data_IF_413429600181
#
_entry.id   IF_413429600181
#
_cell.length_a   1.000
_cell.length_b   1.000
_cell.length_c   1.000
_cell.angle_alpha   90.00
_cell.angle_beta   90.00
_cell.angle_gamma   90.00
#
_symmetry.space_group_name_H-M   'P 1'
#
loop_
_entity.id
_entity.type
_entity.pdbx_description
1 polymer ?
#
# COMPACT_ATOMS: atom_id res chain seq x y z
N UNK A 1 1.49 10.73 -17.64
CA UNK A 1 2.03 10.27 -15.93
C UNK A 1 1.39 9.16 -15.62
N UNK A 2 2.60 8.57 -15.22
CA UNK A 2 1.68 7.11 -14.39
C UNK A 2 0.77 7.28 -13.67
N UNK A 3 -0.05 6.51 -13.19
CA UNK A 3 -1.04 6.46 -11.65
C UNK A 3 -0.21 5.82 -10.94
N UNK A 4 0.29 6.35 -9.40
CA UNK A 4 1.17 5.87 -8.34
C UNK A 4 -0.07 4.95 -7.80
N UNK A 5 0.93 4.01 -7.53
CA UNK A 5 0.25 2.44 -6.56
C UNK A 5 1.44 2.94 -5.27
N UNK A 6 0.81 2.99 -3.93
CA UNK A 6 1.76 2.76 -2.77
C UNK A 6 1.34 1.45 -2.20
N UNK A 7 2.11 0.79 -1.98
CA UNK A 7 1.92 -0.49 -0.91
C UNK A 7 2.57 -1.14 0.11
N UNK A 8 2.06 -1.15 1.10
CA UNK A 8 2.96 -1.38 2.50
C UNK A 8 2.94 -2.67 2.44
N UNK A 9 4.08 -3.23 2.91
CA UNK A 9 4.27 -4.92 2.92
C UNK A 9 5.15 -5.42 4.54
N UNK A 10 4.08 -6.57 4.43
CA UNK A 10 5.55 -7.15 5.67
C UNK A 10 5.97 -8.06 5.74
N UNK A 11 7.02 -8.76 5.98
CA UNK A 11 7.61 -9.64 5.81
C UNK A 11 8.39 -10.06 6.50
N UNK A 12 7.60 -11.80 6.94
CA UNK A 12 7.88 -12.80 8.29
C UNK A 12 8.81 -13.90 7.72
N UNK A 13 9.17 -14.65 8.50
CA UNK A 13 10.04 -15.87 8.63
C UNK A 13 11.42 -15.94 9.17
N UNK A 14 12.09 -16.90 9.34
CA UNK A 14 13.06 -17.08 10.66
C UNK A 14 13.85 -15.95 10.79
N UNK A 15 14.49 -15.83 11.75
CA UNK A 15 14.74 -14.30 12.08
C UNK A 15 16.43 -14.02 11.50
N UNK A 16 17.09 -14.93 11.27
CA UNK A 16 18.11 -14.59 10.63
C UNK A 16 18.38 -13.81 9.01
N UNK A 17 17.05 -14.38 8.19
CA UNK A 17 17.03 -14.51 6.90
C UNK A 17 16.12 -12.92 6.72
N UNK A 18 15.15 -12.39 8.10
CA UNK A 18 15.03 -11.22 8.11
C UNK A 18 16.02 -10.19 8.31
N UNK A 19 17.12 -10.17 9.35
CA UNK A 19 17.72 -9.18 9.38
C UNK A 19 18.52 -9.67 8.28
N UNK A 20 19.21 -10.19 7.90
CA UNK A 20 19.82 -10.31 6.77
C UNK A 20 19.47 -10.23 5.70
N UNK A 21 17.84 -9.88 5.16
CA UNK A 21 17.17 -8.68 4.12
C UNK A 21 17.11 -7.38 4.80
N UNK A 22 16.67 -7.22 5.90
CA UNK A 22 16.62 -5.47 6.62
C UNK A 22 18.06 -4.79 6.14
N UNK A 23 19.33 -5.40 6.82
CA UNK A 23 20.74 -5.16 6.44
C UNK A 23 21.32 -4.83 5.28
N UNK A 24 20.81 -5.59 4.34
CA UNK A 24 21.14 -5.42 2.99
C UNK A 24 20.10 -4.41 2.28
N UNK A 25 18.58 -4.38 2.36
CA UNK A 25 18.04 -2.72 1.98
C UNK A 25 18.32 -1.96 2.48
N UNK A 26 19.02 -1.81 4.35
CA UNK A 26 19.37 -0.71 4.85
C UNK A 26 20.84 0.00 4.22
N UNK A 27 21.47 -1.26 4.00
CA UNK A 27 23.08 -0.69 3.37
C UNK A 27 22.69 0.01 1.83
N UNK A 28 21.62 -0.45 1.40
CA UNK A 28 21.50 0.14 -0.18
C UNK A 28 20.83 1.47 0.10
N UNK A 29 20.27 1.79 0.67
CA UNK A 29 19.69 2.92 1.39
C UNK A 29 20.40 4.25 1.53
N UNK A 30 21.27 3.62 2.66
CA UNK A 30 21.97 4.72 2.78
C UNK A 30 23.18 4.91 2.36
N UNK A 31 23.23 4.30 1.22
CA UNK A 31 24.65 4.80 0.10
C UNK A 31 24.42 6.13 -0.78
N UNK A 32 25.66 6.69 -0.63
CA UNK A 32 25.82 7.88 -1.34
C UNK A 32 25.12 8.19 -2.94
N UNK A 33 25.25 7.27 -3.70
CA UNK A 33 24.90 6.69 -5.28
C UNK A 33 24.42 5.50 -5.01
N UNK A 34 23.21 5.30 -5.92
CA UNK A 34 22.41 3.81 -5.95
C UNK A 34 23.48 2.27 -6.77
N UNK A 35 23.31 1.73 -6.47
CA UNK A 35 23.80 0.32 -7.16
C UNK A 35 24.21 0.53 -7.94
N UNK A 36 22.94 0.77 -9.00
CA UNK A 36 22.20 0.59 -9.71
C UNK A 36 21.81 2.34 -10.59
N UNK A 37 22.85 2.80 -11.74
CA UNK A 37 22.29 3.93 -12.78
C UNK A 37 21.02 3.98 -12.63
N UNK A 38 19.95 4.82 -12.23
CA UNK A 38 18.90 5.13 -12.21
C UNK A 38 18.33 6.17 -11.99
N UNK A 39 17.01 7.00 -12.35
CA UNK A 39 16.17 7.92 -11.78
C UNK A 39 15.39 7.91 -10.79
N UNK A 40 15.26 6.95 -9.66
CA UNK A 40 14.30 6.77 -8.59
C UNK A 40 15.96 7.34 -7.35
N UNK A 41 16.70 6.94 -7.57
CA UNK A 41 17.77 6.76 -6.08
C UNK A 41 18.17 6.01 -5.68
N UNK A 42 18.70 5.54 -4.50
CA UNK A 42 19.49 4.78 -3.88
C UNK A 42 18.66 3.61 -3.16
N UNK A 43 17.57 4.05 -2.94
CA UNK A 43 16.60 3.03 -2.33
C UNK A 43 15.23 2.19 -3.72
N UNK A 44 15.89 2.83 -5.00
CA UNK A 44 14.99 2.14 -6.37
C UNK A 44 15.30 0.46 -6.20
N UNK A 45 13.96 -0.07 -6.52
CA UNK A 45 13.58 -1.75 -6.87
C UNK A 45 14.71 -2.21 -7.05
N UNK A 46 15.53 -1.80 -8.69
CA UNK A 46 15.99 -2.45 -9.40
C UNK A 46 17.68 -2.35 -8.72
N UNK A 47 17.73 -1.81 -7.72
CA UNK A 47 19.08 -1.68 -7.21
C UNK A 47 18.98 -3.22 -5.84
N UNK A 48 18.04 -3.22 -5.64
CA UNK A 48 17.11 -4.83 -4.78
C UNK A 48 17.61 -5.54 -5.75
N UNK A 49 16.91 -6.01 -7.08
CA UNK A 49 17.43 -7.01 -8.10
C UNK A 49 18.84 -7.33 -8.26
N UNK A 50 18.82 -6.42 -8.34
CA UNK A 50 20.56 -6.37 -8.77
C UNK A 50 21.43 -7.29 -7.42
N UNK A 51 21.32 -6.47 -6.60
CA UNK A 51 21.74 -7.00 -4.77
C UNK A 51 21.26 -8.40 -4.77
N UNK A 52 20.38 -8.75 -5.27
CA UNK A 52 19.94 -10.12 -4.91
C UNK A 52 20.62 -11.31 -6.19
N UNK A 53 21.03 -10.61 -7.01
CA UNK A 53 22.30 -11.18 -8.04
C UNK A 53 21.16 -11.77 -9.45
N UNK A 54 20.03 -10.66 -8.95
CA UNK A 54 19.47 -10.70 -10.72
C UNK A 54 19.04 -9.65 -11.18
N UNK A 55 19.34 -9.98 -12.84
CA UNK A 55 18.93 -8.80 -13.52
C UNK A 55 17.61 -7.94 -13.79
N UNK A 56 17.82 -7.14 -13.41
CA UNK A 56 17.01 -6.11 -12.90
C UNK A 56 15.86 -5.34 -14.50
N UNK A 57 16.62 -5.61 -15.38
CA UNK A 57 16.06 -5.12 -16.75
C UNK A 57 15.14 -6.20 -17.05
N UNK A 58 14.77 -7.51 -16.69
CA UNK A 58 13.80 -8.17 -16.60
C UNK A 58 13.11 -8.56 -16.11
N UNK A 59 12.76 -7.71 -14.83
CA UNK A 59 11.96 -7.68 -13.64
C UNK A 59 11.25 -6.52 -13.60
N UNK A 60 10.28 -6.28 -13.61
CA UNK A 60 9.33 -4.89 -13.11
C UNK A 60 9.66 -4.21 -11.81
N UNK A 61 10.52 -3.06 -12.05
CA UNK A 61 11.14 -2.16 -11.26
C UNK A 61 10.75 -0.79 -11.28
N UNK A 62 9.51 -0.71 -11.23
CA UNK A 62 9.14 0.40 -11.62
C UNK A 62 9.02 1.79 -10.10
N UNK A 63 9.34 1.22 -9.30
CA UNK A 63 9.07 2.56 -8.04
C UNK A 63 10.55 2.42 -7.63
N UNK A 64 10.63 2.94 -6.11
CA UNK A 64 11.38 2.49 -5.00
C UNK A 64 10.59 2.19 -3.90
N UNK A 65 11.13 1.84 -2.82
CA UNK A 65 11.05 1.65 -1.21
C UNK A 65 11.05 3.03 -0.26
N UNK A 66 10.15 2.91 0.95
CA UNK A 66 10.37 3.69 1.76
C UNK A 66 10.18 3.42 3.91
N UNK A 67 10.41 4.06 4.40
CA UNK A 67 9.96 3.74 5.62
C UNK A 67 10.32 1.78 6.01
N UNK A 68 11.42 1.48 6.32
CA UNK A 68 11.84 0.47 6.17
C UNK A 68 12.76 0.50 7.64
N UNK A 69 11.40 -0.60 8.12
CA UNK A 69 11.79 -0.29 9.48
C UNK A 69 11.51 -2.37 10.35
N UNK A 70 12.00 -2.43 11.32
CA UNK A 70 12.08 -3.52 12.42
C UNK A 70 10.80 -3.43 13.46
N UNK A 71 10.02 -3.86 12.70
CA UNK A 71 9.03 -4.23 14.06
C UNK A 71 8.70 -5.90 14.71
N UNK A 72 8.84 -5.79 15.83
CA UNK A 72 9.13 -7.00 16.56
C UNK A 72 9.86 -7.92 15.53
N UNK A 73 9.42 -9.29 15.58
CA UNK A 73 10.64 -10.16 14.38
C UNK A 73 9.62 -10.03 13.01
N UNK A 74 9.24 -8.56 12.59
CA UNK A 74 8.73 -7.81 10.83
C UNK A 74 9.41 -7.31 10.68
N UNK A 75 9.86 -7.10 9.64
CA UNK A 75 10.23 -6.52 8.66
C UNK A 75 8.94 -5.57 7.55
N UNK A 76 8.52 -4.60 7.93
CA UNK A 76 8.06 -3.82 6.79
C UNK A 76 8.69 -2.32 6.23
N UNK A 77 7.90 -2.12 5.31
CA UNK A 77 8.26 -1.43 4.47
C UNK A 77 7.23 -0.70 3.70
N UNK A 78 7.37 0.73 2.50
CA UNK A 78 6.20 0.42 1.70
C UNK A 78 6.99 0.47 0.48
N UNK A 79 6.30 0.98 -0.66
CA UNK A 79 6.73 1.11 -1.62
C UNK A 79 6.07 2.31 -2.71
N UNK A 80 6.37 3.28 -3.36
CA UNK A 80 5.67 4.24 -4.55
C UNK A 80 6.35 3.28 -5.78
N UNK A 81 5.63 2.86 -6.27
CA UNK A 81 5.36 2.02 -7.85
C UNK A 81 4.40 2.48 -8.87
N UNK A 82 4.69 3.09 -10.69
CA UNK A 82 3.87 2.96 -11.30
C UNK A 82 2.90 2.03 -11.59
N UNK A 83 1.28 2.35 -11.68
CA UNK A 83 0.13 1.55 -12.26
C UNK A 83 -0.15 0.29 -11.00
N UNK A 84 0.81 -0.54 -10.11
CA UNK A 84 0.09 -1.15 -9.70
C UNK A 84 1.65 -1.88 -8.54
N UNK A 85 1.51 -2.97 -8.16
CA UNK A 85 2.75 -3.44 -7.15
C UNK A 85 3.69 -3.95 -7.89
N UNK A 86 5.13 -4.12 -7.51
CA UNK A 86 6.29 -4.87 -7.99
C UNK A 86 7.05 -5.74 -7.64
N UNK A 87 5.57 -7.07 -7.00
CA UNK A 87 5.55 -7.88 -6.26
C UNK A 87 6.97 -8.74 -6.92
N UNK A 88 7.46 -8.91 -8.12
CA UNK A 88 7.81 -9.71 -8.55
C UNK A 88 9.41 -9.44 -8.19
N UNK A 89 9.47 -8.55 -7.57
CA UNK A 89 10.56 -8.04 -6.29
C UNK A 89 10.61 -8.72 -5.35
N UNK A 90 9.84 -9.30 -5.00
CA UNK A 90 9.32 -9.72 -3.13
C UNK A 90 9.19 -11.44 -3.46
N UNK A 91 8.95 -11.21 -4.93
CA UNK A 91 9.41 -13.16 -5.05
C UNK A 91 10.65 -13.43 -5.02
N UNK A 92 11.59 -12.42 -5.52
CA UNK A 92 13.17 -13.24 -6.22
C UNK A 92 13.32 -13.05 -4.27
N UNK A 93 12.94 -11.95 -3.61
CA UNK A 93 13.52 -11.72 -2.27
C UNK A 93 13.22 -13.42 -1.57
N UNK A 94 11.84 -13.58 -1.34
CA UNK A 94 11.67 -15.01 -1.31
C UNK A 94 12.03 -16.41 -1.92
N UNK A 95 12.59 -16.38 -2.92
CA UNK A 95 13.73 -17.14 -3.49
C UNK A 95 14.86 -17.52 -2.92
N UNK A 96 15.56 -16.03 -2.92
CA UNK A 96 16.83 -16.05 -2.00
C UNK A 96 16.69 -16.61 -0.45
N UNK A 97 15.69 -16.28 0.55
CA UNK A 97 15.67 -16.38 1.91
C UNK A 97 14.29 -17.16 1.71
N UNK A 98 14.53 -18.28 1.65
CA UNK A 98 13.46 -19.39 1.38
C UNK A 98 12.41 -19.40 2.53
N UNK A 99 12.62 -19.38 3.83
CA UNK A 99 11.93 -19.12 5.17
C UNK A 99 10.92 -17.87 4.85
N UNK A 100 11.28 -16.78 4.43
CA UNK A 100 10.26 -15.52 3.99
C UNK A 100 9.34 -15.67 3.21
N UNK A 101 8.07 -14.84 3.55
CA UNK A 101 6.69 -15.02 3.14
C UNK A 101 6.48 -13.11 3.74
N UNK A 102 6.01 -12.92 1.97
CA UNK A 102 5.70 -11.24 2.24
C UNK A 102 4.16 -11.47 2.21
N UNK A 103 3.32 -10.03 2.98
CA UNK A 103 2.39 -9.58 3.20
C UNK A 103 1.87 -8.07 2.69
N UNK A 104 0.81 -7.83 1.70
CA UNK A 104 0.62 -6.73 1.37
C UNK A 104 -0.33 -6.10 1.21
N UNK A 105 -0.67 -4.51 1.25
CA UNK A 105 -1.69 -4.39 0.79
C UNK A 105 -1.12 -3.32 0.37
N UNK A 106 -2.06 -3.06 -0.61
CA UNK A 106 -1.88 -1.94 -2.13
C UNK A 106 -3.16 -1.23 -2.56
N UNK A 107 -2.42 0.17 -3.21
CA UNK A 107 -3.84 1.02 -3.44
C UNK A 107 -3.00 1.65 -4.66
N UNK A 108 -3.94 1.46 -5.85
CA UNK A 108 -4.08 2.42 -6.80
C UNK A 108 -5.27 3.09 -7.16
N UNK A 109 -5.81 4.45 -6.69
CA UNK A 109 -6.50 5.18 -6.75
C UNK A 109 -6.91 5.74 -7.95
N UNK A 110 -6.33 5.85 -8.82
CA UNK A 110 -6.89 6.30 -10.59
C UNK A 110 -6.68 4.93 -11.26
N UNK A 111 -6.87 4.35 -10.71
CA UNK A 111 -8.08 3.22 -11.42
C UNK A 111 -8.97 2.06 -10.43
N UNK A 112 -8.89 2.50 -9.18
CA UNK A 112 -9.57 1.78 -8.50
C UNK A 112 -9.22 0.87 -7.75
N UNK A 113 -7.63 -0.08 -7.68
CA UNK A 113 -7.28 -0.84 -7.58
C UNK A 113 -6.43 -0.50 -6.39
N UNK A 114 -7.28 -1.49 -5.45
CA UNK A 114 -7.04 -1.85 -4.02
C UNK A 114 -6.95 -3.70 -3.69
N UNK A 115 -5.86 -3.67 -3.59
CA UNK A 115 -5.66 -5.39 -3.33
C UNK A 115 -5.39 -6.09 -1.95
N UNK A 116 -5.08 -7.30 -1.25
CA UNK A 116 -4.54 -7.89 -0.37
C UNK A 116 -4.23 -9.15 -0.59
N UNK A 117 -2.86 -9.80 0.03
CA UNK A 117 -2.52 -11.08 0.02
C UNK A 117 -2.80 -11.66 1.33
N UNK A 118 -3.26 -10.55 2.29
CA UNK A 118 -3.11 -10.62 3.56
C UNK A 118 -4.66 -11.23 4.04
N UNK A 119 -5.78 -12.09 3.91
CA UNK A 119 -6.39 -12.77 3.44
C UNK A 119 -7.15 -13.14 4.93
N UNK A 120 -6.10 -13.08 5.96
CA UNK A 120 -6.96 -13.36 7.15
C UNK A 120 -6.93 -12.33 7.99
N UNK A 121 -6.31 -11.45 7.71
CA UNK A 121 -6.01 -9.78 8.14
C UNK A 121 -4.83 -10.07 9.10
N UNK A 122 -4.05 -10.72 9.14
CA UNK A 122 -3.01 -10.93 10.33
C UNK A 122 -2.41 -9.93 10.64
N UNK A 123 -1.42 -8.68 9.28
CA UNK A 123 -1.34 -7.54 9.38
C UNK A 123 -1.93 -6.53 9.21
N UNK A 124 -2.59 -6.51 8.02
CA UNK A 124 -3.43 -5.86 7.64
C UNK A 124 -4.55 -5.92 7.68
N UNK A 125 -5.60 -5.38 9.02
CA UNK A 125 -7.19 -5.11 9.22
C UNK A 125 -8.07 -4.70 8.60
N UNK A 126 -7.58 -3.52 7.95
CA UNK A 126 -8.56 -2.82 6.99
C UNK A 126 -9.13 -3.58 5.89
N UNK A 127 -10.10 -3.43 5.54
CA UNK A 127 -11.04 -3.79 4.32
C UNK A 127 -11.72 -2.96 4.05
N UNK A 128 -11.47 -1.77 4.05
CA UNK A 128 -12.25 -0.73 3.28
C UNK A 128 -11.03 0.89 3.50
N UNK A 129 -11.32 1.27 2.40
CA UNK A 129 -10.85 2.47 2.86
C UNK A 129 -11.66 3.60 1.81
N UNK A 130 -11.71 4.78 2.58
CA UNK A 130 -12.38 5.93 2.06
C UNK A 130 -11.56 6.97 1.61
N UNK A 131 -11.90 7.82 0.53
CA UNK A 131 -11.43 8.92 -0.24
C UNK A 131 -12.76 9.43 0.06
N UNK A 132 -12.87 11.08 0.86
CA UNK A 132 -14.05 11.52 1.17
C UNK A 132 -13.65 13.09 0.98
N UNK A 133 -14.17 13.72 -0.16
CA UNK A 133 -13.81 15.17 0.14
C UNK A 133 -15.42 15.75 0.52
N UNK A 134 -15.53 15.96 1.50
CA UNK A 134 -16.71 16.90 1.98
C UNK A 134 -17.57 18.21 1.18
N UNK A 135 -18.55 18.25 1.43
CA UNK A 135 -19.37 19.49 0.43
C UNK A 135 -18.20 20.76 0.98
N UNK A 136 -17.98 20.97 2.22
CA UNK A 136 -17.02 22.34 2.57
C UNK A 136 -15.75 22.34 2.23
N UNK A 137 -15.40 21.58 1.52
CA UNK A 137 -14.08 20.93 0.81
C UNK A 137 -12.82 20.44 1.63
N UNK A 138 -13.53 19.69 2.78
CA UNK A 138 -12.27 18.89 4.34
C UNK A 138 -12.00 17.62 3.07
N UNK A 139 -10.86 17.48 3.12
CA UNK A 139 -10.32 15.73 2.63
C UNK A 139 -10.35 15.24 3.77
N UNK A 140 -10.53 13.74 3.62
CA UNK A 140 -10.11 12.55 5.02
C UNK A 140 -9.49 11.46 3.93
N UNK A 141 -8.62 10.76 4.26
CA UNK A 141 -8.53 9.30 3.79
C UNK A 141 -8.23 8.58 5.11
N UNK A 142 -8.77 7.47 5.20
CA UNK A 142 -9.39 6.60 6.84
C UNK A 142 -9.59 5.46 6.10
N UNK A 143 -9.16 4.60 7.07
CA UNK A 143 -9.19 2.64 6.72
C UNK A 143 -10.16 2.46 8.25
N UNK A 144 -10.93 0.85 7.53
CA UNK A 144 -11.63 0.25 8.40
C UNK A 144 -11.61 -0.97 8.28
N UNK A 145 -11.89 -1.65 9.44
CA UNK A 145 -12.15 -3.24 9.53
C UNK A 145 -13.17 -3.56 8.97
N UNK A 146 -14.22 -2.94 9.85
CA UNK A 146 -16.02 -3.00 8.90
C UNK A 146 -16.67 -2.29 8.09
N UNK A 147 -17.96 -2.18 8.00
CA UNK A 147 -18.89 -1.84 7.32
C UNK A 147 -19.62 -0.73 8.73
N UNK A 148 -19.75 -1.79 9.58
CA UNK A 148 -20.47 -0.81 10.74
C UNK A 148 -19.76 0.14 11.28
N UNK A 149 -18.48 0.25 11.67
CA UNK A 149 -17.50 1.59 12.39
C UNK A 149 -17.31 2.69 10.90
N UNK A 150 -17.24 1.88 9.42
CA UNK A 150 -17.11 2.98 8.68
C UNK A 150 -18.38 3.88 8.64
N UNK A 151 -19.47 3.66 8.51
CA UNK A 151 -20.65 3.81 8.53
C UNK A 151 -20.85 5.07 9.40
N UNK A 152 -20.45 4.34 11.18
CA UNK A 152 -20.58 5.39 12.15
C UNK A 152 -19.86 6.70 11.77
N UNK A 153 -18.62 6.16 10.91
CA UNK A 153 -17.60 7.73 10.79
C UNK A 153 -18.09 8.50 9.90
N UNK A 154 -18.98 7.77 8.99
CA UNK A 154 -19.38 8.85 8.22
C UNK A 154 -20.94 9.55 8.66
N UNK A 155 -21.62 9.22 9.20
CA UNK A 155 -22.49 9.75 10.03
C UNK A 155 -21.96 10.82 11.12
N UNK A 156 -20.92 10.61 11.71
CA UNK A 156 -19.84 11.36 12.65
C UNK A 156 -19.52 12.81 11.80
N UNK A 157 -19.27 12.36 10.66
CA UNK A 157 -18.94 13.65 10.14
C UNK A 157 -19.52 14.28 9.11
N UNK A 158 -20.45 13.97 8.52
CA UNK A 158 -21.64 14.36 8.01
C UNK A 158 -22.81 15.07 9.36
N UNK A 159 -22.67 14.78 10.62
CA UNK A 159 -23.56 14.79 11.43
C UNK A 159 -24.75 14.44 11.14
N UNK A 160 -25.21 13.07 10.53
CA UNK A 160 -26.44 12.47 10.12
C UNK A 160 -26.08 11.20 10.42
N UNK A 161 -27.84 10.20 10.43
CA UNK A 161 -27.39 8.75 10.63
C UNK A 161 -27.25 8.28 9.62
N UNK A 162 -26.10 7.53 9.30
CA UNK A 162 -25.66 6.47 7.56
C UNK A 162 -25.44 5.34 8.28
N UNK A 163 -26.25 4.00 7.64
CA UNK A 163 -26.27 2.80 8.09
C UNK A 163 -26.46 1.54 6.79
N UNK A 164 -25.63 2.13 6.03
CA UNK A 164 -25.91 1.49 4.31
C UNK A 164 -25.09 1.93 3.52
N UNK A 165 -24.75 1.45 2.46
CA UNK A 165 -24.37 2.07 1.32
C UNK A 165 -25.56 2.87 0.63
N UNK A 166 -26.98 2.69 0.94
CA UNK A 166 -27.74 3.80 0.11
C UNK A 166 -27.89 4.96 1.24
N UNK A 167 -27.73 5.17 2.35
CA UNK A 167 -27.69 5.95 2.79
C UNK A 167 -26.13 7.02 2.54
N UNK A 168 -24.94 5.82 2.78
CA UNK A 168 -23.78 7.11 1.85
C UNK A 168 -24.26 7.64 0.84
N UNK A 169 -24.41 6.78 -0.46
CA UNK A 169 -24.94 7.48 -1.54
C UNK A 169 -25.66 8.38 -1.95
N UNK A 170 -26.72 8.47 -0.81
CA UNK A 170 -27.63 9.57 -0.81
C UNK A 170 -26.95 10.94 -0.07
N UNK A 171 -26.79 10.70 0.89
CA UNK A 171 -25.08 11.76 1.50
C UNK A 171 -24.53 12.34 0.82
N UNK A 172 -23.45 11.73 -0.26
CA UNK A 172 -22.77 11.75 -1.83
C UNK A 172 -23.52 12.30 -2.49
N UNK A 173 -25.04 12.38 -2.73
CA UNK A 173 -25.52 13.25 -3.80
C UNK A 173 -25.83 14.19 -3.42
N UNK A 174 -26.34 14.33 -1.92
CA UNK A 174 -26.64 15.77 -1.45
C UNK A 174 -25.40 16.52 -1.54
N UNK A 175 -24.28 16.40 -1.17
CA UNK A 175 -23.05 16.79 -1.26
C UNK A 175 -22.52 17.02 -2.54
N UNK A 176 -23.14 16.41 -3.41
CA UNK A 176 -22.54 16.69 -5.20
C UNK A 176 -23.33 18.08 -5.10
N UNK A 177 -24.67 18.02 -5.05
CA UNK A 177 -25.37 18.96 -4.99
C UNK A 177 -24.93 20.44 -4.59
N UNK A 178 -23.97 20.51 -3.27
CA UNK A 178 -23.89 21.78 -2.78
C UNK A 178 -22.27 22.12 -3.27
N UNK A 179 -21.89 21.19 -3.59
CA UNK A 179 -20.29 21.31 -4.01
C UNK A 179 -20.10 20.32 -4.98
N UNK A 180 -20.17 20.56 -6.20
CA UNK A 180 -19.30 19.47 -7.16
C UNK A 180 -17.92 18.80 -7.26
N UNK A 181 -17.14 19.34 -6.56
CA UNK A 181 -15.94 19.21 -6.44
C UNK A 181 -16.07 18.04 -4.96
N UNK A 182 -17.05 18.18 -4.00
CA UNK A 182 -17.11 16.79 -3.08
C UNK A 182 -16.74 15.60 -3.55
N UNK A 183 -16.40 14.55 -3.29
CA UNK A 183 -16.59 13.03 -3.42
C UNK A 183 -16.27 12.31 -2.18
N UNK A 184 -16.92 11.08 -2.82
CA UNK A 184 -16.80 9.71 -1.70
C UNK A 184 -16.51 8.53 -2.19
N UNK A 185 -15.37 7.86 -2.37
CA UNK A 185 -15.10 6.86 -2.77
C UNK A 185 -14.92 5.98 -1.44
N UNK A 186 -15.70 4.52 -1.07
CA UNK A 186 -15.11 3.43 -0.86
C UNK A 186 -15.06 2.42 -1.30
N UNK A 187 -13.76 2.09 -1.06
CA UNK A 187 -13.21 0.92 -1.94
C UNK A 187 -13.16 0.41 -0.88
N UNK A 188 -13.09 -1.38 -1.30
CA UNK A 188 -12.88 -2.78 -0.28
C UNK A 188 -12.18 -3.19 -1.09
N UNK A 189 -10.71 -3.49 -0.36
CA UNK A 189 -9.65 -4.12 -0.42
C UNK A 189 -9.77 -5.76 -1.20
N UNK A 190 -9.88 -6.04 -2.46
CA UNK A 190 -10.11 -7.70 -2.72
C UNK A 190 -8.57 -8.41 -2.69
N UNK A 191 -9.23 -9.87 -1.72
CA UNK A 191 -8.23 -10.54 -1.66
C UNK A 191 -7.54 -11.27 -2.70
N UNK A 192 -6.50 -11.05 -2.82
CA UNK A 192 -5.58 -11.87 -4.16
C UNK A 192 -4.82 -13.15 -3.99
N UNK A 193 -4.65 -14.07 -4.35
CA UNK A 193 -3.73 -15.32 -4.12
C UNK A 193 -2.05 -14.80 -4.06
#
# INVERSE_FOLDING_TARGET
MPNWCSTAYVIEGDAQEIKSLYELMKDLQDRKTPAVKNGFGTSWLGCLVDALGKDWDKVSCRGDWANLEMVGETLRFTTETAWGPCNETFDLVCEKFPSLRYYYQTEEPGMGFYETNDSEGKYFTDKYIVDLCTAKGKYFCEYFADRESLFAWLGEVAGKTVRSEQDAKALFEEWAQENPDSCCSINEYVVVD
#
